data_IF_955878564570
#
_entry.id   IF_955878564570
#
_cell.length_a   1.000
_cell.length_b   1.000
_cell.length_c   1.000
_cell.angle_alpha   90.00
_cell.angle_beta   90.00
_cell.angle_gamma   90.00
#
_symmetry.space_group_name_H-M   'P 1'
#
loop_
_entity.id
_entity.type
_entity.pdbx_description
1 polymer ?
#
# COMPACT_ATOMS: atom_id res chain seq x y z
N UNK A 1 15.72 -1.93 -13.91
CA UNK A 1 16.59 -0.88 -14.11
C UNK A 1 17.01 0.30 -13.35
N UNK A 2 17.70 0.79 -13.21
CA UNK A 2 17.96 2.26 -12.71
C UNK A 2 17.15 3.35 -13.16
N UNK A 3 16.20 3.93 -12.16
CA UNK A 3 16.17 4.94 -12.58
C UNK A 3 17.23 6.03 -13.90
N UNK A 4 16.49 7.05 -14.50
CA UNK A 4 17.62 7.63 -15.81
C UNK A 4 18.22 8.86 -14.47
N UNK A 5 19.44 8.88 -14.64
CA UNK A 5 19.79 10.58 -14.03
C UNK A 5 19.81 11.89 -15.22
N UNK A 6 20.46 12.56 -14.12
CA UNK A 6 19.61 14.22 -14.63
C UNK A 6 20.22 14.38 -16.04
N UNK A 7 21.60 13.76 -16.35
CA UNK A 7 22.32 13.92 -17.51
C UNK A 7 21.66 13.53 -18.56
N UNK A 8 20.86 12.30 -18.46
CA UNK A 8 20.08 12.17 -19.84
C UNK A 8 18.33 12.51 -19.80
N UNK A 9 18.14 13.29 -19.34
CA UNK A 9 16.29 13.50 -19.02
C UNK A 9 16.56 14.40 -20.45
N UNK A 10 17.16 15.04 -20.74
CA UNK A 10 16.88 16.16 -22.53
C UNK A 10 17.15 14.58 -23.65
N UNK A 11 16.80 13.60 -23.46
CA UNK A 11 17.36 12.62 -24.70
C UNK A 11 15.73 12.07 -24.31
N UNK A 12 15.02 11.52 -25.42
CA UNK A 12 13.76 10.98 -24.95
C UNK A 12 14.11 9.24 -24.67
N UNK A 13 13.12 8.70 -23.86
CA UNK A 13 13.46 7.03 -23.54
C UNK A 13 13.56 6.48 -24.72
N UNK A 14 14.67 5.28 -24.92
CA UNK A 14 14.56 4.39 -26.00
C UNK A 14 13.58 3.71 -26.06
N UNK A 15 12.75 3.81 -27.30
CA UNK A 15 11.78 3.40 -28.00
C UNK A 15 12.17 1.73 -27.71
N UNK A 16 13.15 1.01 -27.51
CA UNK A 16 13.55 -0.38 -27.50
C UNK A 16 13.57 -1.04 -25.71
N UNK A 17 13.00 0.01 -25.12
CA UNK A 17 13.56 -0.34 -23.77
C UNK A 17 12.02 -1.12 -23.08
N UNK A 18 11.78 -1.96 -23.86
CA UNK A 18 10.85 -2.46 -23.44
C UNK A 18 10.84 -3.34 -22.01
N UNK A 19 11.60 -2.55 -21.03
CA UNK A 19 12.19 -3.16 -19.55
C UNK A 19 10.16 -3.32 -18.81
N UNK A 20 10.39 -4.70 -18.60
CA UNK A 20 9.11 -5.05 -17.60
C UNK A 20 8.82 -4.16 -16.80
N UNK A 21 7.81 -3.30 -16.09
CA UNK A 21 7.29 -2.89 -14.73
C UNK A 21 7.78 -3.62 -13.80
N UNK A 22 7.98 -3.91 -12.73
CA UNK A 22 8.33 -4.65 -11.57
C UNK A 22 6.76 -4.54 -10.71
N UNK A 23 6.43 -3.44 -10.79
CA UNK A 23 4.98 -3.15 -9.51
C UNK A 23 4.63 -1.86 -10.27
N UNK A 24 3.16 -2.04 -10.65
CA UNK A 24 2.69 -0.87 -10.68
C UNK A 24 2.08 0.13 -9.02
N UNK A 25 2.08 1.03 -9.15
CA UNK A 25 2.02 2.07 -7.38
C UNK A 25 0.51 2.52 -7.89
N UNK A 26 -0.50 1.48 -7.40
CA UNK A 26 -1.68 2.39 -7.54
C UNK A 26 -2.26 3.47 -6.27
N UNK A 27 -2.57 4.68 -6.44
CA UNK A 27 -2.82 6.06 -5.68
C UNK A 27 -4.11 6.69 -5.79
N UNK A 28 -5.19 5.97 -5.18
CA UNK A 28 -6.25 7.02 -5.01
C UNK A 28 -6.36 8.17 -4.18
N UNK A 29 -6.80 9.19 -4.90
CA UNK A 29 -6.67 10.62 -4.29
C UNK A 29 -7.61 11.76 -4.88
N UNK A 30 -7.90 12.42 -3.39
CA UNK A 30 -9.19 13.32 -3.58
C UNK A 30 -8.70 14.70 -2.74
N UNK A 31 -8.34 15.56 -3.40
CA UNK A 31 -8.50 17.34 -2.77
C UNK A 31 -7.01 17.17 -1.47
N UNK A 32 -6.07 16.42 -1.74
CA UNK A 32 -4.46 16.74 -0.70
C UNK A 32 -3.38 16.62 -1.78
N UNK A 33 -3.32 17.93 -2.52
CA UNK A 33 -2.35 17.69 -3.10
C UNK A 33 -0.85 18.20 -2.95
N UNK A 34 -0.88 19.00 -1.44
CA UNK A 34 0.53 18.61 -0.96
C UNK A 34 0.91 17.53 -0.60
N UNK A 35 0.18 16.37 -0.07
CA UNK A 35 0.52 15.08 0.35
C UNK A 35 1.23 14.29 -0.29
N UNK A 36 -0.14 14.30 -1.71
CA UNK A 36 0.26 13.53 -3.04
C UNK A 36 1.57 13.80 -3.43
N UNK A 37 2.52 15.29 -3.44
CA UNK A 37 3.61 15.82 -4.00
C UNK A 37 4.55 15.22 -3.20
N UNK A 38 4.08 14.92 -2.14
CA UNK A 38 5.24 14.30 -0.89
C UNK A 38 5.17 12.77 -1.08
N UNK A 39 4.50 12.15 -1.46
CA UNK A 39 4.25 11.02 -1.73
C UNK A 39 5.10 10.37 -2.95
N UNK A 40 4.85 11.48 -3.98
CA UNK A 40 5.41 11.30 -5.49
C UNK A 40 6.72 11.26 -4.94
N UNK A 41 7.03 12.63 -4.47
CA UNK A 41 8.60 12.42 -4.21
C UNK A 41 8.92 11.37 -3.65
N UNK A 42 8.69 10.53 -2.65
CA UNK A 42 9.22 9.48 -1.89
C UNK A 42 8.82 8.36 -3.30
N UNK A 43 8.21 8.03 -4.13
CA UNK A 43 8.49 7.59 -5.32
C UNK A 43 9.49 7.80 -5.77
N UNK A 44 9.83 9.41 -6.38
CA UNK A 44 10.78 9.23 -6.97
C UNK A 44 12.15 8.99 -6.53
N UNK A 45 12.02 9.25 -5.32
CA UNK A 45 13.63 8.64 -4.38
C UNK A 45 13.47 7.22 -4.67
N UNK A 46 12.72 6.26 -4.89
CA UNK A 46 12.86 5.17 -5.02
C UNK A 46 13.92 4.14 -5.76
N UNK A 47 14.68 3.19 -5.69
CA UNK A 47 15.68 2.49 -6.08
C UNK A 47 15.72 1.25 -6.26
N UNK A 48 16.57 0.43 -7.34
CA UNK A 48 16.17 -0.50 -7.50
C UNK A 48 15.10 -1.25 -7.70
N UNK A 49 14.31 -0.86 -8.26
CA UNK A 49 12.63 -1.06 -8.77
C UNK A 49 12.30 -0.31 -9.84
N UNK A 50 11.22 -0.85 -10.82
CA UNK A 50 10.94 -0.62 -11.97
C UNK A 50 9.26 -0.33 -11.75
N UNK A 51 9.15 1.13 -11.40
CA UNK A 51 7.74 1.12 -11.39
C UNK A 51 7.02 2.11 -12.02
N UNK A 52 5.62 1.71 -12.44
CA UNK A 52 4.62 2.14 -12.81
C UNK A 52 4.06 3.04 -11.82
N UNK A 53 3.41 4.49 -12.12
CA UNK A 53 2.30 5.01 -11.30
C UNK A 53 1.05 5.66 -12.11
N UNK A 54 0.41 4.62 -11.48
CA UNK A 54 -1.28 4.75 -11.63
C UNK A 54 -2.10 5.96 -10.61
N UNK A 55 -2.46 6.78 -11.04
CA UNK A 55 -2.69 7.87 -10.06
C UNK A 55 -4.41 8.25 -10.48
N UNK A 56 -5.47 8.15 -9.39
CA UNK A 56 -6.69 8.52 -10.11
C UNK A 56 -7.12 9.56 -8.99
N UNK A 57 -7.59 10.56 -9.83
CA UNK A 57 -7.83 11.76 -8.84
C UNK A 57 -9.29 11.94 -9.19
N UNK A 58 -9.97 11.46 -7.69
CA UNK A 58 -11.63 11.83 -7.49
C UNK A 58 -11.70 13.45 -6.99
N UNK A 59 -10.95 14.47 -7.14
CA UNK A 59 -10.98 15.81 -6.61
C UNK A 59 -12.30 16.79 -7.61
N UNK A 60 -12.93 17.70 -7.62
CA UNK A 60 -13.95 18.58 -8.18
C UNK A 60 -13.15 19.19 -9.06
N UNK A 61 -12.95 18.85 -10.91
CA UNK A 61 -11.91 19.27 -12.33
C UNK A 61 -10.45 18.95 -12.05
N UNK A 62 -10.09 17.54 -11.46
CA UNK A 62 -8.96 16.95 -11.09
C UNK A 62 -7.90 18.12 -10.71
N UNK A 63 -8.58 18.70 -9.46
CA UNK A 63 -7.38 19.62 -9.09
C UNK A 63 -6.12 19.24 -8.66
N UNK A 64 -6.42 18.30 -7.65
CA UNK A 64 -5.21 17.38 -6.66
C UNK A 64 -3.92 17.11 -7.94
N UNK A 65 -4.30 16.70 -9.15
CA UNK A 65 -3.30 15.79 -9.92
C UNK A 65 -2.74 17.22 -10.37
N UNK A 66 -3.70 18.51 -11.22
CA UNK A 66 -3.01 19.96 -11.81
C UNK A 66 -2.47 20.42 -10.65
N UNK A 67 -2.62 20.29 -9.74
CA UNK A 67 -1.69 21.02 -8.49
C UNK A 67 -0.26 21.31 -9.06
N UNK A 68 0.80 22.70 -9.24
CA UNK A 68 1.83 22.63 -9.58
C UNK A 68 3.22 21.79 -9.11
N UNK A 69 2.60 21.37 -7.69
CA UNK A 69 3.74 20.91 -6.99
C UNK A 69 3.65 19.45 -7.87
N UNK A 70 2.57 18.67 -7.48
CA UNK A 70 2.05 17.18 -8.13
C UNK A 70 2.58 17.12 -9.50
N UNK A 71 2.13 17.80 -10.44
CA UNK A 71 2.25 18.20 -11.87
C UNK A 71 3.74 18.45 -11.71
N UNK A 72 4.54 18.88 -10.96
CA UNK A 72 6.57 18.59 -11.30
C UNK A 72 6.89 17.54 -11.03
N UNK A 73 6.38 16.76 -10.02
CA UNK A 73 6.73 15.35 -9.60
C UNK A 73 5.81 14.43 -10.80
N UNK A 74 5.73 14.20 -11.44
CA UNK A 74 5.12 13.62 -12.59
C UNK A 74 5.93 13.81 -13.33
N UNK A 75 6.27 14.94 -13.88
CA UNK A 75 7.37 15.36 -14.55
C UNK A 75 8.70 14.52 -14.43
N UNK A 76 8.99 15.01 -13.18
CA UNK A 76 9.94 14.16 -12.50
C UNK A 76 10.27 12.73 -13.01
N UNK A 77 8.96 11.87 -12.21
CA UNK A 77 9.13 10.45 -12.72
C UNK A 77 9.12 10.28 -14.15
N UNK A 78 8.67 11.02 -15.12
CA UNK A 78 8.49 10.33 -16.55
C UNK A 78 10.08 10.55 -17.35
N UNK A 79 10.38 12.08 -16.59
CA UNK A 79 12.00 12.18 -16.91
C UNK A 79 13.04 10.83 -16.41
N UNK A 80 12.81 10.40 -15.24
CA UNK A 80 13.51 9.14 -14.85
C UNK A 80 12.89 7.85 -15.23
N UNK A 81 12.12 8.17 -16.68
CA UNK A 81 11.90 6.64 -17.46
C UNK A 81 10.83 6.30 -16.29
N UNK A 82 10.28 6.17 -15.57
CA UNK A 82 8.96 5.72 -14.66
C UNK A 82 7.84 6.32 -15.52
N UNK A 83 6.58 5.45 -16.13
CA UNK A 83 5.81 5.55 -16.53
C UNK A 83 4.58 6.46 -15.87
N UNK A 84 3.94 6.94 -16.15
CA UNK A 84 2.71 7.81 -15.10
C UNK A 84 1.22 7.76 -15.98
N UNK A 85 0.36 7.13 -15.30
CA UNK A 85 -0.71 6.92 -15.92
C UNK A 85 -1.56 7.54 -14.91
N UNK A 86 -2.39 8.78 -15.81
CA UNK A 86 -3.31 9.59 -14.75
C UNK A 86 -4.83 9.51 -15.35
N UNK A 87 -5.69 9.25 -14.11
CA UNK A 87 -7.18 8.84 -14.43
C UNK A 87 -7.73 10.10 -13.79
N UNK A 88 -9.09 9.91 -14.51
CA UNK A 88 -9.89 10.79 -14.23
C UNK A 88 -11.32 9.66 -13.64
N UNK A 89 -11.31 9.87 -12.29
CA UNK A 89 -12.77 9.05 -11.76
C UNK A 89 -14.01 10.08 -10.77
N UNK A 90 -14.81 10.81 -11.46
CA UNK A 90 -15.34 11.64 -10.56
C UNK A 90 -16.31 11.33 -9.98
N UNK A 91 -16.75 9.73 -10.29
CA UNK A 91 -17.77 9.31 -9.99
C UNK A 91 -17.27 8.65 -8.04
N UNK A 92 -18.25 9.35 -6.87
CA UNK A 92 -17.73 8.60 -5.52
C UNK A 92 -18.47 7.55 -4.72
N UNK A 93 -18.33 6.64 -5.41
CA UNK A 93 -19.33 5.70 -4.51
C UNK A 93 -18.53 4.86 -3.33
N UNK A 94 -17.21 4.93 -2.86
CA UNK A 94 -16.62 4.92 -1.98
C UNK A 94 -15.23 4.18 -2.08
N UNK A 95 -14.20 4.36 -1.34
CA UNK A 95 -12.60 3.95 -1.74
C UNK A 95 -12.92 2.28 -2.34
N UNK A 96 -13.42 1.63 -1.75
CA UNK A 96 -13.33 -0.09 -2.31
C UNK A 96 -13.63 0.03 -3.78
N UNK A 97 -14.58 1.10 -4.17
CA UNK A 97 -15.00 0.89 -5.77
C UNK A 97 -13.53 1.77 -6.41
N UNK A 98 -13.48 2.64 -5.97
CA UNK A 98 -12.11 3.18 -6.62
C UNK A 98 -10.64 2.68 -6.55
N UNK A 99 -10.25 1.67 -5.22
CA UNK A 99 -9.12 0.45 -5.42
C UNK A 99 -9.72 -0.48 -6.09
N UNK A 100 -11.10 -0.83 -6.69
CA UNK A 100 -11.38 -1.74 -7.84
C UNK A 100 -10.83 -0.95 -9.17
N UNK A 101 -11.68 -0.03 -9.51
CA UNK A 101 -11.18 0.93 -10.76
C UNK A 101 -9.59 1.29 -11.07
N UNK A 102 -8.61 1.69 -9.67
CA UNK A 102 -7.50 1.36 -9.92
C UNK A 102 -6.56 0.31 -10.33
N UNK A 103 -7.33 -1.47 -9.51
CA UNK A 103 -6.68 -2.44 -10.05
C UNK A 103 -7.22 -3.08 -11.23
N UNK A 104 -8.15 -2.28 -12.10
CA UNK A 104 -8.45 -2.56 -13.70
C UNK A 104 -7.67 -2.23 -14.45
N UNK A 105 -7.13 -0.96 -13.94
CA UNK A 105 -6.04 -0.42 -15.14
C UNK A 105 -4.28 -0.94 -14.00
N UNK A 106 -4.32 -1.68 -13.55
CA UNK A 106 -2.80 -2.55 -13.37
C UNK A 106 -2.83 -3.85 -14.12
N UNK A 107 -1.00 -3.86 -14.55
CA UNK A 107 -0.59 -4.49 -15.18
C UNK A 107 0.37 -5.47 -14.85
N UNK A 108 1.46 -4.72 -14.10
CA UNK A 108 2.14 -5.44 -13.77
C UNK A 108 2.00 -6.42 -12.60
N UNK A 109 2.76 -7.39 -12.49
CA UNK A 109 2.80 -8.60 -11.97
C UNK A 109 2.27 -8.42 -10.40
N UNK A 110 2.98 -7.52 -9.82
CA UNK A 110 2.62 -6.97 -8.34
C UNK A 110 2.05 -5.51 -8.84
N UNK A 111 1.29 -5.25 -7.57
CA UNK A 111 0.53 -3.96 -7.46
C UNK A 111 0.88 -3.42 -5.84
N UNK A 112 1.23 -2.18 -5.97
CA UNK A 112 1.07 -1.20 -4.76
C UNK A 112 -0.17 -0.09 -4.59
N UNK A 113 -0.90 -0.65 -3.11
CA UNK A 113 -2.03 0.19 -3.03
C UNK A 113 -1.09 0.97 -2.26
N UNK A 114 -0.74 2.66 -2.47
CA UNK A 114 -0.35 3.49 -1.63
C UNK A 114 -1.13 4.89 -1.26
N UNK A 115 -1.48 5.18 -0.17
CA UNK A 115 -2.29 6.09 0.12
C UNK A 115 -1.75 7.60 0.02
N UNK A 116 -2.27 8.15 -0.46
CA UNK A 116 -1.67 10.08 -1.19
C UNK A 116 -0.91 10.98 0.07
N UNK A 117 -0.83 10.37 1.16
CA UNK A 117 -0.18 10.88 2.35
C UNK A 117 0.78 10.20 3.13
N UNK A 118 1.89 9.05 2.31
CA UNK A 118 2.52 8.21 2.45
C UNK A 118 4.09 8.49 1.75
N UNK A 119 5.05 8.61 2.57
CA UNK A 119 6.04 8.76 2.28
C UNK A 119 6.60 7.41 2.35
N UNK A 120 7.73 7.36 1.32
CA UNK A 120 8.71 5.75 1.83
C UNK A 120 9.82 6.48 1.36
N UNK A 121 11.04 6.01 2.46
CA UNK A 121 12.12 5.91 2.16
C UNK A 121 12.84 5.09 0.98
N UNK A 122 13.86 5.57 0.62
CA UNK A 122 14.54 4.93 -0.87
C UNK A 122 14.47 3.20 -0.37
N UNK A 123 14.78 2.50 -1.33
CA UNK A 123 14.94 1.05 -1.41
C UNK A 123 13.55 0.29 -0.82
N UNK A 124 12.43 1.03 -0.51
CA UNK A 124 11.32 0.64 0.33
C UNK A 124 10.48 -0.54 -0.45
N UNK A 125 9.87 0.04 -1.60
CA UNK A 125 9.24 -1.12 -2.57
C UNK A 125 10.42 -2.17 -2.88
N UNK A 126 10.99 -2.29 -3.38
CA UNK A 126 12.59 -2.97 -3.51
C UNK A 126 12.55 -4.09 -2.69
N UNK A 127 12.70 -3.60 -1.27
CA UNK A 127 12.38 -4.39 -0.24
C UNK A 127 11.05 -5.33 -0.17
N UNK A 128 10.06 -4.60 -0.46
CA UNK A 128 8.84 -5.38 -0.25
C UNK A 128 8.74 -6.31 -1.70
N UNK A 129 9.32 -6.03 -2.58
CA UNK A 129 9.17 -6.91 -4.07
C UNK A 129 9.54 -8.05 -3.45
N UNK A 130 11.78 -8.01 -2.95
CA UNK A 130 11.59 -8.85 -2.39
C UNK A 130 11.32 -10.16 -1.55
N UNK A 131 10.87 -9.30 -0.55
CA UNK A 131 9.91 -10.20 0.15
C UNK A 131 8.50 -10.59 -0.13
N UNK A 132 8.21 -10.04 -1.16
CA UNK A 132 7.14 -10.98 -1.45
C UNK A 132 7.42 -12.20 -2.43
N UNK A 133 8.68 -11.82 -3.26
CA UNK A 133 8.54 -13.22 -4.18
C UNK A 133 9.71 -14.25 -3.13
N UNK A 134 10.31 -13.88 -2.10
CA UNK A 134 10.96 -14.75 -1.64
C UNK A 134 9.74 -15.58 -0.76
N UNK A 135 8.74 -15.14 -0.29
CA UNK A 135 7.76 -15.63 0.54
C UNK A 135 6.97 -16.04 0.22
N UNK A 136 6.53 -16.04 -0.93
CA UNK A 136 5.69 -16.54 -1.85
C UNK A 136 3.94 -16.39 -1.46
N UNK A 137 3.70 -15.38 -0.51
CA UNK A 137 2.51 -15.20 -0.28
C UNK A 137 1.69 -14.42 -1.11
N UNK A 138 0.63 -13.93 -0.60
CA UNK A 138 -0.58 -13.10 -1.95
C UNK A 138 -0.10 -11.51 -1.08
N UNK A 139 0.41 -11.07 -0.03
CA UNK A 139 0.71 -9.39 -0.05
C UNK A 139 1.71 -9.53 1.00
N UNK A 140 2.53 -8.53 0.91
CA UNK A 140 3.57 -8.05 1.96
C UNK A 140 2.66 -6.60 2.35
N UNK A 141 3.18 -5.93 3.43
CA UNK A 141 2.43 -5.13 3.93
C UNK A 141 3.95 -3.96 4.54
N UNK A 142 3.86 -2.77 4.48
CA UNK A 142 5.13 -1.65 5.27
C UNK A 142 4.34 -0.92 5.85
N UNK A 143 3.76 -1.71 7.37
CA UNK A 143 3.03 -0.33 7.97
C UNK A 143 3.49 0.87 8.37
N UNK A 144 2.28 1.95 8.21
CA UNK A 144 2.67 3.61 8.04
C UNK A 144 2.97 3.72 9.69
N UNK A 145 3.96 4.65 9.84
CA UNK A 145 4.21 5.22 10.84
C UNK A 145 4.43 6.58 11.28
N UNK A 146 3.20 7.03 12.19
CA UNK A 146 3.54 9.23 12.89
C UNK A 146 4.34 9.40 13.45
N UNK A 147 5.52 9.72 12.90
CA UNK A 147 6.68 10.11 13.38
C UNK A 147 6.53 11.51 14.70
N UNK A 148 5.38 11.97 14.77
CA UNK A 148 5.06 12.89 15.83
C UNK A 148 4.98 11.75 16.69
N UNK A 149 4.37 10.47 17.04
CA UNK A 149 4.58 9.63 18.36
C UNK A 149 5.85 8.97 18.62
N UNK A 150 7.45 9.13 18.11
CA UNK A 150 8.27 8.36 18.47
C UNK A 150 8.45 8.70 19.76
N UNK A 151 7.79 9.37 21.06
CA UNK A 151 8.46 9.15 22.44
C UNK A 151 7.22 8.38 22.74
N UNK A 152 5.80 8.19 22.26
CA UNK A 152 4.83 7.42 22.75
C UNK A 152 5.36 6.16 22.56
N UNK A 153 5.98 5.06 23.77
CA UNK A 153 6.09 3.64 23.81
C UNK A 153 4.84 3.10 24.35
N UNK A 154 4.60 2.11 23.38
CA UNK A 154 3.67 1.44 23.90
C UNK A 154 3.67 -0.25 24.18
N UNK A 155 4.28 -0.28 25.12
CA UNK A 155 5.07 -1.87 25.66
C UNK A 155 4.15 -3.33 25.43
N UNK A 156 2.21 -2.50 25.72
CA UNK A 156 1.75 -3.63 26.03
C UNK A 156 0.86 -3.70 24.26
N UNK A 157 1.00 -2.42 23.34
CA UNK A 157 0.86 -3.00 21.92
C UNK A 157 1.69 -3.42 21.35
N UNK A 158 3.53 -3.73 21.45
CA UNK A 158 4.05 -3.88 21.01
C UNK A 158 4.43 -5.26 20.94
N UNK A 159 3.89 -5.90 22.29
CA UNK A 159 4.12 -7.14 22.84
C UNK A 159 3.03 -8.10 21.93
N UNK A 160 2.16 -8.03 21.15
CA UNK A 160 1.77 -8.47 20.08
C UNK A 160 2.67 -8.99 18.59
N UNK A 161 3.62 -8.68 18.72
CA UNK A 161 4.65 -8.80 17.84
C UNK A 161 4.90 -10.14 17.80
N UNK A 162 5.05 -11.05 16.41
CA UNK A 162 5.09 -12.15 16.25
C UNK A 162 5.71 -12.41 14.51
N UNK A 163 7.21 -13.16 14.65
CA UNK A 163 7.49 -13.33 13.99
C UNK A 163 7.11 -14.46 12.85
N UNK A 164 7.84 -14.38 11.44
CA UNK A 164 7.13 -15.90 10.63
C UNK A 164 8.25 -16.54 10.99
N UNK A 165 8.68 -17.37 11.93
CA UNK A 165 9.67 -18.48 11.84
C UNK A 165 10.00 -19.57 10.50
N UNK A 166 9.24 -19.32 9.89
CA UNK A 166 8.83 -20.59 9.05
C UNK A 166 8.52 -19.78 7.64
N UNK A 167 7.81 -20.67 6.29
CA UNK A 167 6.96 -20.08 5.35
C UNK A 167 5.73 -19.74 6.18
N UNK A 168 5.26 -18.62 5.08
CA UNK A 168 3.91 -17.92 5.27
C UNK A 168 3.25 -18.69 4.58
N UNK A 169 2.06 -19.07 5.33
CA UNK A 169 0.93 -19.85 5.19
C UNK A 169 -0.22 -19.46 5.00
N UNK A 170 -1.40 -19.66 4.74
CA UNK A 170 -3.08 -19.25 5.38
C UNK A 170 -3.56 -18.79 6.21
N UNK A 171 -3.71 -18.02 6.79
CA UNK A 171 -4.56 -17.84 8.01
C UNK A 171 -6.21 -17.06 7.80
N UNK A 172 -6.61 -17.62 8.93
CA UNK A 172 -8.09 -16.85 9.21
C UNK A 172 -7.84 -16.22 10.09
N UNK A 173 -7.83 -14.51 9.44
CA UNK A 173 -8.24 -13.26 10.61
C UNK A 173 -9.53 -12.86 10.67
N UNK A 174 -9.76 -12.78 11.79
CA UNK A 174 -11.44 -12.11 12.15
C UNK A 174 -11.31 -11.42 13.14
N UNK A 175 -12.21 -10.41 13.36
CA UNK A 175 -13.20 -10.11 14.88
C UNK A 175 -13.24 -11.14 16.08
N UNK A 176 -12.33 -11.06 17.40
CA UNK A 176 -12.86 -12.05 18.02
C UNK A 176 -11.88 -13.48 17.78
N UNK A 177 -10.83 -13.38 16.81
CA UNK A 177 -9.77 -14.46 16.42
C UNK A 177 -8.32 -13.76 17.02
N UNK A 178 -7.65 -15.01 18.11
CA UNK A 178 -6.15 -14.04 18.41
C UNK A 178 -5.81 -13.57 17.25
N UNK A 179 -5.17 -14.10 16.13
CA UNK A 179 -4.96 -13.35 15.51
C UNK A 179 -5.27 -11.64 14.79
N UNK A 180 -6.69 -11.41 15.34
CA UNK A 180 -7.37 -10.20 15.31
C UNK A 180 -6.28 -8.84 15.83
N UNK A 181 -6.10 -9.30 17.08
CA UNK A 181 -5.18 -8.44 18.35
C UNK A 181 -3.91 -7.62 17.66
N UNK A 182 -3.13 -8.81 16.89
CA UNK A 182 -2.12 -7.88 16.23
C UNK A 182 -2.20 -6.50 15.46
N UNK A 183 -3.57 -6.03 15.50
CA UNK A 183 -4.01 -4.66 14.80
C UNK A 183 -2.88 -3.60 15.55
N UNK A 184 -3.04 -3.61 16.96
CA UNK A 184 -2.83 -2.46 17.98
C UNK A 184 -1.07 -2.65 17.85
N UNK A 185 -0.36 -3.11 16.85
CA UNK A 185 0.96 -3.29 16.65
C UNK A 185 1.47 -1.98 15.76
N UNK A 186 0.58 -1.58 14.87
CA UNK A 186 0.60 -0.56 13.75
C UNK A 186 0.18 1.00 14.11
N UNK A 187 -0.03 0.76 15.42
CA UNK A 187 -0.65 2.21 15.58
C UNK A 187 0.75 2.84 16.25
N UNK A 188 0.54 4.24 16.19
CA UNK A 188 1.72 5.50 16.52
C UNK A 188 3.00 5.10 15.84
N UNK A 189 4.22 4.88 16.74
CA UNK A 189 6.08 4.85 16.04
C UNK A 189 6.01 3.22 16.38
N UNK A 190 5.09 2.37 16.77
CA UNK A 190 5.23 0.72 17.28
C UNK A 190 5.84 0.44 16.65
N UNK A 191 6.09 0.51 14.79
CA UNK A 191 6.70 -0.42 13.70
C UNK A 191 8.30 0.05 14.23
N UNK A 192 8.43 1.26 14.66
CA UNK A 192 9.94 2.17 14.71
C UNK A 192 10.04 1.57 15.84
N UNK A 193 9.58 1.06 16.75
CA UNK A 193 10.02 0.71 18.18
C UNK A 193 10.68 -0.31 18.07
N UNK A 194 9.74 -1.38 17.53
CA UNK A 194 9.66 -2.88 17.37
C UNK A 194 11.20 -3.31 16.45
N UNK A 195 11.33 -2.33 15.30
CA UNK A 195 12.60 -2.33 14.04
C UNK A 195 14.05 -1.98 15.14
N UNK A 196 13.67 -1.26 16.00
CA UNK A 196 14.78 -0.65 16.76
C UNK A 196 15.41 -1.69 17.42
N UNK A 197 14.49 -2.54 18.47
CA UNK A 197 14.65 -3.65 19.21
C UNK A 197 15.24 -4.83 18.68
N UNK A 198 15.29 -4.90 17.26
CA UNK A 198 15.34 -6.44 15.54
C UNK A 198 16.77 -5.70 15.45
N UNK A 199 17.46 -5.02 15.69
CA UNK A 199 19.29 -5.38 15.42
C UNK A 199 19.26 -5.42 13.88
N UNK A 200 18.59 -4.81 13.24
CA UNK A 200 18.66 -5.00 11.97
C UNK A 200 20.00 -4.66 10.66
N UNK A 201 20.85 -4.73 9.93
CA UNK A 201 21.43 -4.18 9.45
C UNK A 201 20.71 -3.45 8.13
N UNK A 202 21.43 -2.55 7.61
CA UNK A 202 20.52 -1.34 6.49
C UNK A 202 20.39 -2.91 5.17
N UNK A 203 19.08 -2.71 4.73
CA UNK A 203 18.78 -3.50 3.71
C UNK A 203 18.50 -5.17 4.33
N UNK A 204 18.65 -5.19 5.32
CA UNK A 204 17.96 -6.57 5.89
C UNK A 204 16.62 -6.57 6.57
N UNK A 205 15.74 -7.49 6.20
CA UNK A 205 14.07 -7.41 6.59
C UNK A 205 13.93 -8.59 7.63
N UNK A 206 12.63 -8.24 8.35
CA UNK A 206 12.03 -9.70 8.79
C UNK A 206 10.57 -9.62 8.62
N UNK A 207 9.88 -10.76 8.35
CA UNK A 207 8.70 -10.74 7.99
C UNK A 207 7.59 -11.45 9.60
N UNK A 208 6.75 -10.19 9.48
CA UNK A 208 6.10 -10.54 10.96
C UNK A 208 4.81 -11.04 10.88
N UNK A 209 3.65 -11.67 11.26
CA UNK A 209 2.41 -12.05 11.22
C UNK A 209 1.63 -10.44 11.58
N UNK A 210 0.82 -9.85 10.73
CA UNK A 210 -0.41 -9.07 10.90
C UNK A 210 -1.95 -9.68 10.92
N UNK A 211 -2.69 -8.92 11.56
CA UNK A 211 -3.96 -8.54 11.29
C UNK A 211 -4.28 -7.73 10.10
N UNK A 212 -3.87 -6.76 9.40
CA UNK A 212 -3.68 -6.02 7.97
C UNK A 212 -2.86 -5.14 8.53
N UNK A 213 -2.70 -4.45 7.14
CA UNK A 213 -1.80 -3.44 6.91
C UNK A 213 -2.54 -2.37 6.59
N UNK A 214 -2.69 -1.20 7.16
CA UNK A 214 -3.39 0.30 5.84
C UNK A 214 -2.28 0.73 5.25
N UNK A 215 -3.05 1.31 4.40
CA UNK A 215 -1.88 2.40 3.63
C UNK A 215 -1.11 2.20 2.59
N UNK A 216 0.02 0.88 2.50
CA UNK A 216 1.01 0.64 2.31
C UNK A 216 1.15 -1.03 1.90
N UNK A 217 0.18 -1.29 1.16
CA UNK A 217 0.33 -3.06 1.09
C UNK A 217 0.69 -3.48 -0.44
N UNK A 218 1.59 -4.15 -0.59
CA UNK A 218 1.79 -4.66 -2.13
C UNK A 218 1.45 -5.99 -2.18
N UNK A 219 0.84 -6.69 -3.03
CA UNK A 219 0.26 -7.80 -3.57
C UNK A 219 0.88 -8.25 -4.74
N UNK A 220 1.29 -9.75 -4.58
CA UNK A 220 0.78 -10.53 -5.72
C UNK A 220 -0.31 -9.75 -6.74
N UNK A 221 -0.57 -9.54 -7.63
CA UNK A 221 -1.90 -9.32 -8.34
C UNK A 221 -3.00 -10.34 -8.76
N UNK A 222 -1.96 -11.47 -9.34
CA UNK A 222 -3.43 -12.68 -9.15
C UNK A 222 -4.06 -13.05 -8.04
N UNK A 223 -3.02 -13.26 -6.92
CA UNK A 223 -3.65 -13.57 -5.53
C UNK A 223 -4.45 -12.45 -4.75
N UNK A 224 -4.38 -11.29 -5.18
CA UNK A 224 -5.23 -10.50 -4.93
C UNK A 224 -6.48 -10.65 -6.18
N UNK A 225 -6.75 -11.22 -7.26
CA UNK A 225 -7.68 -10.95 -8.42
C UNK A 225 -8.12 -12.61 -7.89
N UNK A 226 -7.62 -13.16 -7.63
CA UNK A 226 -8.24 -14.46 -7.54
C UNK A 226 -9.07 -14.15 -5.56
N UNK A 227 -8.91 -13.60 -5.43
CA UNK A 227 -9.37 -13.49 -3.85
C UNK A 227 -10.78 -12.84 -4.41
N UNK A 228 -10.93 -12.07 -4.95
CA UNK A 228 -11.92 -11.63 -5.50
C UNK A 228 -11.85 -9.54 -5.56
N UNK A 229 -10.47 -8.87 -5.57
CA UNK A 229 -9.76 -7.97 -4.87
C UNK A 229 -10.81 -7.06 -4.47
N UNK A 230 -11.19 -6.05 -4.64
CA UNK A 230 -12.40 -5.04 -3.78
C UNK A 230 -13.98 -5.06 -4.67
N UNK A 231 -14.30 -5.97 -5.31
CA UNK A 231 -16.38 -6.44 -5.93
C UNK A 231 -16.74 -6.33 -5.08
N UNK A 232 -16.02 -6.50 -4.09
CA UNK A 232 -17.63 -6.23 -2.74
C UNK A 232 -17.81 -4.78 -2.64
N UNK A 233 -17.36 -4.07 -3.18
CA UNK A 233 -17.62 -2.63 -3.23
C UNK A 233 -19.64 -2.55 -3.40
N UNK A 234 -19.44 -3.06 -4.20
CA UNK A 234 -21.58 -2.71 -4.69
C UNK A 234 -22.22 -3.25 -3.50
N UNK A 235 -21.37 -4.20 -2.59
CA UNK A 235 -22.46 -4.05 -1.12
C UNK A 235 -22.07 -3.37 -0.05
N UNK A 236 -21.40 -2.09 -0.11
CA UNK A 236 -21.33 -1.29 0.86
C UNK A 236 -22.04 0.10 0.36
N UNK A 237 -21.89 1.02 1.39
CA UNK A 237 -22.40 2.33 1.09
C UNK A 237 -21.29 2.57 0.73
N UNK A 238 -21.45 4.00 0.09
CA UNK A 238 -20.26 5.39 -0.46
C UNK A 238 -19.71 5.18 0.85
N UNK A 239 -19.63 5.68 2.38
CA UNK A 239 -19.57 5.83 3.57
C UNK A 239 -18.73 4.78 3.99
N UNK A 240 -17.83 4.26 3.93
CA UNK A 240 -17.21 3.10 4.39
C UNK A 240 -15.77 3.00 5.29
N UNK A 241 -15.01 2.24 5.84
CA UNK A 241 -14.11 1.88 6.30
C UNK A 241 -13.78 0.67 5.95
N UNK A 242 -12.67 0.36 6.15
CA UNK A 242 -11.98 -0.93 6.24
C UNK A 242 -11.72 -2.06 4.82
N UNK A 243 -11.89 -1.41 3.36
CA UNK A 243 -11.57 -1.97 2.55
C UNK A 243 -10.69 -2.59 2.09
N UNK A 244 -9.19 -2.31 2.59
CA UNK A 244 -8.18 -2.81 2.51
C UNK A 244 -8.38 -4.02 3.52
N UNK A 245 -8.92 -3.94 4.96
CA UNK A 245 -8.84 -5.29 5.69
C UNK A 245 -9.60 -6.20 4.82
N UNK A 246 -10.78 -6.11 4.35
CA UNK A 246 -11.69 -6.76 3.56
C UNK A 246 -10.89 -7.65 2.83
N UNK A 247 -9.85 -6.88 1.62
CA UNK A 247 -9.29 -7.83 0.26
C UNK A 247 -7.78 -8.09 1.24
N UNK A 248 -7.06 -7.67 2.28
CA UNK A 248 -6.24 -8.58 2.64
C UNK A 248 -6.32 -9.96 3.68
N UNK A 249 -7.70 -10.00 4.48
CA UNK A 249 -8.43 -10.90 5.05
C UNK A 249 -8.69 -11.74 3.71
N UNK A 250 -9.39 -12.17 2.79
CA UNK A 250 -9.35 -12.81 1.92
C UNK A 250 -7.98 -13.41 1.10
N UNK A 251 -7.07 -12.28 1.19
CA UNK A 251 -5.51 -12.80 0.10
C UNK A 251 -5.19 -13.78 1.56
N UNK A 252 -5.43 -13.17 2.64
CA UNK A 252 -4.65 -13.82 3.75
C UNK A 252 -4.89 -15.82 3.88
N UNK A 253 -6.19 -15.65 3.65
CA UNK A 253 -6.97 -16.84 4.11
C UNK A 253 -7.01 -17.90 2.82
N UNK A 254 -6.32 -17.43 1.78
CA UNK A 254 -5.82 -18.49 0.32
C UNK A 254 -4.52 -18.62 0.25
N UNK A 255 -3.76 -17.49 0.39
CA UNK A 255 -2.28 -16.92 -0.37
C UNK A 255 -1.61 -16.98 1.15
N UNK A 256 -1.66 -16.61 2.05
CA UNK A 256 -1.11 -15.83 3.00
C UNK A 256 -0.68 -14.41 2.83
N UNK A 257 -0.53 -13.83 4.21
CA UNK A 257 0.26 -12.51 4.11
C UNK A 257 1.04 -12.00 5.43
N UNK A 258 1.90 -11.23 5.16
CA UNK A 258 2.92 -10.58 6.21
C UNK A 258 3.16 -9.11 5.97
N UNK A 259 3.43 -8.81 7.32
CA UNK A 259 3.76 -7.22 7.38
C UNK A 259 5.70 -7.97 7.43
N UNK A 260 6.68 -6.70 7.63
CA UNK A 260 8.04 -6.47 6.93
C UNK A 260 8.36 -5.58 7.91
N UNK A 261 9.43 -5.69 8.54
CA UNK A 261 10.56 -4.77 9.26
C UNK A 261 11.55 -4.70 8.91
N UNK A 262 12.29 -3.39 9.42
CA UNK A 262 11.86 -2.23 9.05
C UNK A 262 10.84 -1.99 7.78
N UNK A 263 9.77 -1.25 8.50
CA UNK A 263 8.52 -0.48 7.32
C UNK A 263 9.33 0.40 6.18
N UNK A 264 9.82 1.90 6.59
CA UNK A 264 10.59 2.63 5.96
C UNK A 264 8.84 3.35 5.23
N UNK A 265 7.70 3.27 5.88
CA UNK A 265 6.75 3.48 5.52
C UNK A 265 6.77 4.78 6.97
N UNK A 266 5.88 6.14 6.26
CA UNK A 266 6.03 7.01 7.18
C UNK A 266 4.68 8.00 6.68
N UNK A 267 3.51 8.33 7.49
CA UNK A 267 2.33 8.56 7.77
C UNK A 267 2.14 10.33 7.50
N UNK A 268 1.95 10.97 6.88
CA UNK A 268 2.20 12.56 6.73
C UNK A 268 1.46 12.61 7.59
N UNK A 269 0.43 12.29 8.42
CA UNK A 269 -0.46 12.64 9.26
C UNK A 269 -1.31 13.59 8.98
N UNK A 270 -1.74 13.72 8.09
CA UNK A 270 -2.76 14.43 7.27
C UNK A 270 -4.50 13.77 7.71
N UNK A 271 -5.36 15.07 7.77
CA UNK A 271 -6.57 14.66 8.55
C UNK A 271 -7.32 13.47 6.92
N UNK A 272 -8.26 12.51 7.67
CA UNK A 272 -8.58 11.23 7.13
C UNK A 272 -9.83 12.37 6.14
N UNK A 273 -9.55 11.55 4.54
CA UNK A 273 -10.61 11.81 4.47
C UNK A 273 -11.71 10.78 4.09
N UNK A 274 -11.87 10.17 4.68
CA UNK A 274 -12.77 9.03 5.34
C UNK A 274 -13.45 9.27 6.46
N UNK A 275 -14.59 10.77 6.18
CA UNK A 275 -14.89 11.39 7.64
C UNK A 275 -15.83 10.37 8.58
N UNK A 276 -17.13 9.70 7.67
CA UNK A 276 -17.75 8.68 7.93
C UNK A 276 -17.49 7.45 8.22
N UNK A 277 -17.37 6.87 9.56
CA UNK A 277 -16.90 5.75 9.35
C UNK A 277 -17.56 4.50 10.19
N UNK A 278 -18.80 4.92 10.03
CA UNK A 278 -20.22 4.01 10.72
C UNK A 278 -20.40 2.79 10.12
N UNK A 279 -19.81 2.61 9.13
CA UNK A 279 -20.10 1.10 8.09
C UNK A 279 -18.40 1.11 8.55
N UNK A 280 -18.38 -0.53 8.90
CA UNK A 280 -16.97 -1.26 8.39
C UNK A 280 -17.01 -1.82 7.80
N UNK A 281 -16.19 -2.02 6.30
CA UNK A 281 -16.27 -3.15 5.56
C UNK A 281 -16.27 -4.55 6.20
N UNK A 282 -15.71 -4.77 7.03
CA UNK A 282 -15.53 -6.47 7.33
C UNK A 282 -17.33 -6.77 8.08
N UNK A 283 -17.89 -6.05 8.63
CA UNK A 283 -18.73 -5.95 9.55
C UNK A 283 -19.88 -6.28 8.44
N UNK A 284 -19.98 -6.09 7.22
CA UNK A 284 -20.60 -5.93 6.55
C UNK A 284 -20.56 -7.40 5.31
N UNK A 285 -18.99 -7.54 4.40
CA UNK A 285 -19.06 -8.38 3.78
C UNK A 285 -18.75 -9.87 4.65
N UNK A 286 -18.19 -10.04 6.30
CA UNK A 286 -18.31 -11.23 6.57
C UNK A 286 -19.21 -11.19 7.98
N UNK A 287 -20.33 -10.57 7.70
CA UNK A 287 -21.70 -10.76 8.68
C UNK A 287 -22.61 -12.23 8.83
N UNK A 288 -22.31 -12.86 7.61
CA UNK A 288 -22.78 -14.16 7.85
C UNK A 288 -21.48 -15.11 8.04
N UNK A 289 -20.22 -14.77 8.59
CA UNK A 289 -19.30 -16.27 8.53
C UNK A 289 -18.95 -16.82 7.08
N UNK A 290 -19.36 -16.01 6.04
CA UNK A 290 -18.92 -16.75 4.91
C UNK A 290 -17.45 -16.96 4.91
N UNK A 291 -16.74 -17.91 5.13
CA UNK A 291 -15.07 -18.50 4.50
C UNK A 291 -15.92 -18.68 2.70
N UNK A 292 -14.92 -17.80 2.36
CA UNK A 292 -14.64 -17.99 0.56
C UNK A 292 -15.06 -19.41 0.77
N UNK A 293 -15.66 -20.80 -0.44
CA UNK A 293 -15.62 -21.97 -0.45
C UNK A 293 -13.95 -22.24 -1.17
N UNK A 294 -13.56 -22.96 -1.02
CA UNK A 294 -11.99 -23.50 -1.32
C UNK A 294 -12.31 -24.43 -2.41
#
# INVERSE_FOLDING_TARGET
MTARWSGSWAKAPDPADTSTVDVDVLIPTVGRPAELATTLAGLAAQTDVDLRVVLSDQSADGDAASAPAVAAMLRVLEAQGRPVTLLTHPERRGLAEHRQFLLDHAEAAAVLFLDDDVWLEPGSIARMLDALRTLGCGFVGSAVQGLSYLQDRRPHETSVFERWDGPVVPEVVRRGTPGFDRWSLHNAANPTHVAADLDLHPGEWVPYRVAWVGACALYDRRALEEAGGFRFWDTLPPEHAGEDVVAQWRVMERFGGAGIMPSGAVHLEAPTTVVDRRVDAPDVVFADGNVIPR
#
